data_IF_836362446180
#
_entry.id   IF_836362446180
#
_cell.length_a   1.000
_cell.length_b   1.000
_cell.length_c   1.000
_cell.angle_alpha   90.00
_cell.angle_beta   90.00
_cell.angle_gamma   90.00
#
_symmetry.space_group_name_H-M   'P 1'
#
loop_
_entity.id
_entity.type
_entity.pdbx_description
1 polymer ?
#
# COMPACT_ATOMS: atom_id res chain seq x y z
N UNK A 1 -1.08 -8.67 0.22
CA UNK A 1 -1.50 -9.40 -0.95
C UNK A 1 -1.22 -9.51 -2.18
N UNK A 2 -0.38 -10.10 -3.12
CA UNK A 2 -0.85 -10.54 -4.23
C UNK A 2 -2.22 -10.17 -5.46
N UNK A 3 -1.95 -9.35 -6.66
CA UNK A 3 -3.50 -9.75 -7.34
C UNK A 3 -3.30 -9.26 -8.41
N UNK A 4 -3.74 -10.11 -9.71
CA UNK A 4 -3.64 -9.69 -11.39
C UNK A 4 -3.06 -8.88 -11.51
N UNK A 5 -2.79 -8.68 -13.05
CA UNK A 5 -2.41 -6.71 -13.53
C UNK A 5 -1.50 -6.06 -13.15
N UNK A 6 -1.13 -6.15 -11.59
CA UNK A 6 -0.51 -5.08 -11.04
C UNK A 6 0.67 -5.90 -10.02
N UNK A 7 1.72 -7.21 -10.85
CA UNK A 7 2.17 -7.95 -9.92
C UNK A 7 3.94 -7.06 -9.41
N UNK A 8 4.38 -6.11 -10.14
CA UNK A 8 4.84 -4.96 -9.58
C UNK A 8 4.47 -4.03 -8.51
N UNK A 9 3.31 -3.43 -8.50
CA UNK A 9 3.06 -2.70 -7.46
C UNK A 9 2.85 -3.82 -6.21
N UNK A 10 2.10 -4.71 -6.39
CA UNK A 10 1.74 -5.39 -5.31
C UNK A 10 3.27 -6.12 -4.73
N UNK A 11 4.27 -6.56 -5.37
CA UNK A 11 5.38 -6.84 -5.03
C UNK A 11 6.45 -5.83 -3.93
N UNK A 12 5.58 -4.19 -4.57
CA UNK A 12 6.73 -2.89 -3.87
C UNK A 12 5.44 -2.60 -2.68
N UNK A 13 4.53 -3.40 -2.36
CA UNK A 13 3.76 -2.59 -1.10
C UNK A 13 3.98 -3.84 -0.22
N UNK A 14 4.43 -5.51 -0.70
CA UNK A 14 4.66 -6.35 0.24
C UNK A 14 6.26 -6.14 0.86
N UNK A 15 6.99 -5.72 -0.05
CA UNK A 15 8.40 -5.28 0.38
C UNK A 15 8.30 -4.19 1.73
N UNK A 16 7.68 -3.00 1.46
CA UNK A 16 7.31 -1.72 1.98
C UNK A 16 7.10 -2.66 3.41
N UNK A 17 5.92 -3.23 3.58
CA UNK A 17 4.98 -3.99 4.52
C UNK A 17 6.57 -4.50 5.19
N UNK A 18 7.29 -5.15 4.95
CA UNK A 18 8.27 -6.15 5.35
C UNK A 18 9.38 -5.25 5.85
N UNK A 19 9.91 -4.07 5.41
CA UNK A 19 10.70 -3.20 5.33
C UNK A 19 10.11 -2.15 6.88
N UNK A 20 9.16 -1.84 6.90
CA UNK A 20 8.85 -0.81 7.85
C UNK A 20 9.09 -1.83 9.11
N UNK A 21 8.11 -3.12 9.13
CA UNK A 21 8.97 -3.86 10.45
C UNK A 21 9.98 -4.48 10.64
N UNK A 22 10.24 -4.61 9.48
CA UNK A 22 12.56 -4.55 10.11
C UNK A 22 12.44 -3.28 10.43
N UNK A 23 12.23 -2.22 10.18
CA UNK A 23 12.75 -1.01 10.53
C UNK A 23 12.27 -0.62 12.03
N UNK A 24 11.07 -0.83 12.09
CA UNK A 24 10.36 -0.76 13.63
C UNK A 24 11.01 -1.35 14.52
N UNK A 25 11.72 -2.29 14.34
CA UNK A 25 12.57 -3.63 15.71
C UNK A 25 13.76 -2.63 15.09
N UNK A 26 14.56 -2.39 14.87
CA UNK A 26 15.86 -1.66 14.88
C UNK A 26 15.60 -0.86 15.28
N UNK A 27 14.79 0.40 15.56
CA UNK A 27 14.63 1.36 15.95
C UNK A 27 13.60 1.01 17.88
N UNK A 28 13.60 0.53 18.58
CA UNK A 28 13.63 0.14 19.31
C UNK A 28 14.06 0.87 20.27
N UNK A 29 13.35 0.98 21.12
CA UNK A 29 14.24 2.38 22.73
C UNK A 29 14.81 3.36 21.92
N UNK A 30 15.03 3.70 20.59
CA UNK A 30 15.52 5.08 20.43
C UNK A 30 14.12 6.41 20.59
N UNK A 31 13.38 6.05 21.28
CA UNK A 31 11.93 7.49 20.91
C UNK A 31 11.36 7.38 19.69
N UNK A 32 11.77 7.02 18.57
CA UNK A 32 11.48 7.15 16.86
C UNK A 32 10.08 6.06 17.25
N UNK A 33 9.03 6.11 16.85
CA UNK A 33 7.92 5.31 16.11
C UNK A 33 7.88 5.08 14.34
N UNK A 34 8.00 3.93 13.93
CA UNK A 34 7.35 3.83 13.14
C UNK A 34 5.92 3.19 12.74
N UNK A 35 5.40 3.42 11.56
CA UNK A 35 4.03 2.81 11.39
C UNK A 35 3.68 2.59 9.92
N UNK A 36 3.27 1.43 9.58
CA UNK A 36 2.95 1.33 7.92
C UNK A 36 2.11 1.39 7.77
N UNK A 37 0.78 2.35 7.01
CA UNK A 37 -0.25 2.62 6.43
C UNK A 37 -1.22 1.71 5.09
N UNK A 38 -1.71 1.02 5.81
CA UNK A 38 -2.13 0.18 4.74
C UNK A 38 -3.34 0.37 4.20
N UNK A 39 -3.96 1.22 3.07
CA UNK A 39 -5.18 1.43 3.33
C UNK A 39 -5.48 0.30 1.99
N UNK A 40 -6.69 0.64 2.13
CA UNK A 40 -7.58 -0.75 1.00
C UNK A 40 -8.32 0.64 -0.26
N UNK A 41 -8.39 0.24 -1.54
CA UNK A 41 -9.01 0.94 -2.58
C UNK A 41 -9.50 2.55 -1.82
N UNK A 42 -8.32 3.20 -2.41
CA UNK A 42 -8.97 4.87 -2.16
C UNK A 42 -8.95 5.59 -3.50
N UNK A 43 -10.38 6.63 -3.45
CA UNK A 43 -10.80 7.28 -4.32
C UNK A 43 -9.60 9.00 -4.68
N UNK A 44 -8.37 8.61 -4.83
CA UNK A 44 -7.75 9.27 -5.13
C UNK A 44 -7.16 9.88 -6.35
N UNK A 45 -6.00 10.80 -7.10
CA UNK A 45 -5.13 10.25 -9.03
C UNK A 45 -4.66 9.01 -9.13
N UNK A 46 -4.20 8.33 -7.85
CA UNK A 46 -3.94 6.96 -8.63
C UNK A 46 -4.85 5.79 -9.83
N UNK A 47 -5.94 6.07 -9.70
CA UNK A 47 -7.15 5.20 -10.34
C UNK A 47 -6.92 6.18 -11.93
N UNK A 48 -7.15 7.42 -12.22
CA UNK A 48 -6.67 7.69 -13.29
C UNK A 48 -5.77 7.73 -13.66
N UNK A 49 -4.55 7.65 -13.37
CA UNK A 49 -3.01 7.67 -13.40
C UNK A 49 -2.55 6.59 -13.77
N UNK A 50 -3.10 5.18 -12.96
CA UNK A 50 -2.93 4.12 -13.65
C UNK A 50 -3.59 3.38 -14.58
N UNK A 51 -4.76 3.69 -15.12
CA UNK A 51 -5.60 3.59 -15.85
C UNK A 51 -6.80 1.91 -15.39
N UNK A 52 -7.06 2.41 -13.96
CA UNK A 52 -7.18 1.06 -13.49
C UNK A 52 -8.78 1.58 -13.07
N UNK A 53 -9.58 2.71 -13.90
CA UNK A 53 -10.92 2.66 -14.13
C UNK A 53 -12.03 1.36 -14.31
N UNK A 54 -11.55 0.97 -14.62
CA UNK A 54 -12.40 -0.61 -15.25
C UNK A 54 -12.11 -1.65 -14.56
N UNK A 55 -11.28 -1.20 -13.62
CA UNK A 55 -10.98 -2.69 -12.50
C UNK A 55 -12.52 -2.41 -11.45
N UNK A 56 -12.49 -3.31 -11.25
CA UNK A 56 -13.28 -3.87 -9.98
C UNK A 56 -13.37 -3.45 -8.49
N UNK A 57 -11.93 -3.79 -8.63
CA UNK A 57 -10.92 -3.03 -7.45
C UNK A 57 -11.10 -1.92 -6.46
N UNK A 58 -11.47 -1.07 -7.40
CA UNK A 58 -11.67 0.20 -7.06
C UNK A 58 -13.25 0.79 -7.37
N UNK A 59 -13.97 -0.16 -7.63
CA UNK A 59 -15.61 -0.20 -7.57
C UNK A 59 -16.25 0.87 -6.46
N UNK A 60 -15.40 0.33 -5.42
CA UNK A 60 -16.21 0.43 -3.78
C UNK A 60 -14.84 1.59 -3.45
N UNK A 61 -14.13 2.01 -4.19
CA UNK A 61 -13.14 2.89 -3.26
C UNK A 61 -13.84 4.15 -2.34
N UNK A 62 -13.39 4.28 -1.07
CA UNK A 62 -13.44 5.03 -0.76
C UNK A 62 -12.68 6.48 -0.22
N UNK A 63 -13.32 7.73 0.16
CA UNK A 63 -12.62 8.57 0.40
C UNK A 63 -11.52 8.87 1.43
N UNK A 64 -10.47 9.25 1.51
CA UNK A 64 -9.31 9.56 1.90
C UNK A 64 -9.89 10.34 3.68
#
# INVERSE_FOLDING_TARGET
MPGPLQAVYYATKAYVTSWSNALWREVQGTGVTVSCLMPSAMQTGFISRGDLSSTQLFAHAVSP
#
